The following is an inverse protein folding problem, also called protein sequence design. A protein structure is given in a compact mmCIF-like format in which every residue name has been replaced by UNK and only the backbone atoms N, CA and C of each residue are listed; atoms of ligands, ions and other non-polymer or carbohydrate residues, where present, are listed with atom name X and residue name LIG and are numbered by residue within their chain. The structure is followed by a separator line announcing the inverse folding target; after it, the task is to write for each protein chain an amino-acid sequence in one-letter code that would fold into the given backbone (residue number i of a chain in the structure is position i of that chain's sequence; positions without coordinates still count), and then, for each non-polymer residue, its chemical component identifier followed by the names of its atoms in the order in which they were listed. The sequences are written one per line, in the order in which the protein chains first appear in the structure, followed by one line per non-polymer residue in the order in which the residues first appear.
data_IF_857845175817
#
_entry.id   IF_857845175817
#
_cell.length_a   1.000
_cell.length_b   1.000
_cell.length_c   1.000
_cell.angle_alpha   90.00
_cell.angle_beta   90.00
_cell.angle_gamma   90.00
#
_symmetry.space_group_name_H-M   'P 1'
#
loop_
_entity.id
_entity.type
_entity.pdbx_description
1 polymer ?
#
# COMPACT_ATOMS: atom_id res chain seq x y z
N UNK A 1 9.11 -33.74 30.68
CA UNK A 1 8.41 -32.64 29.83
C UNK A 1 9.21 -31.41 29.70
N UNK A 2 9.35 -31.05 28.47
CA UNK A 2 10.34 -30.07 27.99
C UNK A 2 9.69 -29.02 27.43
N UNK A 3 9.90 -27.99 27.54
CA UNK A 3 9.97 -26.77 26.61
C UNK A 3 11.09 -26.19 25.79
N UNK A 4 11.76 -26.55 25.38
CA UNK A 4 12.54 -26.07 24.52
C UNK A 4 12.31 -25.61 22.99
N UNK A 5 11.82 -24.65 22.54
CA UNK A 5 11.58 -24.11 20.83
C UNK A 5 11.14 -22.97 20.66
N UNK A 6 11.75 -21.81 21.75
CA UNK A 6 11.02 -20.22 21.51
C UNK A 6 12.68 -19.94 21.25
N UNK A 7 14.11 -20.36 21.76
CA UNK A 7 14.94 -19.28 21.82
C UNK A 7 15.60 -19.27 20.72
N UNK A 8 15.41 -20.28 19.66
CA UNK A 8 16.29 -20.83 18.28
C UNK A 8 15.47 -19.53 16.91
N UNK A 9 14.59 -19.03 17.39
CA UNK A 9 13.77 -18.11 17.01
C UNK A 9 14.71 -16.59 16.90
N UNK A 10 14.75 -16.45 17.96
CA UNK A 10 15.00 -14.94 18.39
C UNK A 10 16.81 -14.62 18.13
N UNK A 11 17.36 -16.03 18.01
CA UNK A 11 18.93 -15.91 17.95
C UNK A 11 19.46 -16.00 16.70
N UNK A 12 18.31 -16.27 15.25
CA UNK A 12 18.07 -16.63 13.85
C UNK A 12 18.11 -15.18 13.73
N UNK A 13 17.16 -14.12 14.31
CA UNK A 13 16.94 -13.04 13.56
C UNK A 13 18.14 -11.71 14.10
N UNK A 14 18.87 -12.13 15.35
CA UNK A 14 19.97 -11.65 15.56
C UNK A 14 21.28 -11.74 14.28
N UNK A 15 21.12 -12.52 14.18
CA UNK A 15 22.67 -12.87 12.56
C UNK A 15 22.42 -12.66 11.29
N UNK A 16 20.97 -12.73 10.96
CA UNK A 16 20.48 -11.97 9.36
C UNK A 16 20.68 -10.41 9.42
N UNK A 17 21.64 -10.02 8.52
CA UNK A 17 21.65 -9.12 8.07
C UNK A 17 20.36 -8.58 7.11
N UNK A 18 19.63 -7.41 7.81
CA UNK A 18 18.68 -6.63 7.09
C UNK A 18 18.41 -6.79 5.52
N UNK A 19 20.12 -6.38 5.09
CA UNK A 19 19.94 -6.56 3.83
C UNK A 19 19.55 -8.38 3.01
N UNK A 20 19.63 -8.65 3.95
CA UNK A 20 19.34 -10.56 3.26
C UNK A 20 17.65 -10.62 3.56
N UNK A 21 16.73 -9.69 4.35
CA UNK A 21 15.79 -9.80 4.17
C UNK A 21 14.83 -9.01 2.61
N UNK A 22 15.46 -8.74 2.10
CA UNK A 22 14.56 -7.66 0.77
C UNK A 22 14.21 -9.22 -0.22
N UNK A 23 12.93 -8.80 -0.92
CA UNK A 23 12.58 -9.47 -1.25
C UNK A 23 11.81 -9.29 -2.80
N UNK A 24 11.18 -9.70 -4.01
CA UNK A 24 10.09 -9.09 -4.40
C UNK A 24 9.04 -10.11 -4.51
N UNK A 25 8.02 -9.47 -4.79
CA UNK A 25 6.80 -10.45 -4.76
C UNK A 25 5.82 -10.01 -5.87
N UNK A 26 4.91 -11.07 -6.52
CA UNK A 26 4.54 -11.14 -7.88
C UNK A 26 3.05 -11.40 -7.42
N UNK A 27 2.35 -10.59 -8.20
CA UNK A 27 0.72 -10.69 -8.13
C UNK A 27 0.18 -12.13 -8.27
N UNK A 28 -0.90 -12.41 -7.49
CA UNK A 28 -1.30 -13.89 -8.01
C UNK A 28 -2.46 -13.63 -9.42
N UNK A 29 -2.74 -14.72 -10.21
CA UNK A 29 -3.95 -14.23 -10.90
C UNK A 29 -4.83 -13.83 -10.92
N UNK A 30 -5.59 -14.15 -9.61
CA UNK A 30 -6.81 -13.29 -8.98
C UNK A 30 -6.51 -12.32 -8.88
N UNK A 31 -5.65 -11.82 -8.25
CA UNK A 31 -5.40 -10.24 -8.24
C UNK A 31 -4.90 -9.58 -9.64
N UNK A 32 -4.73 -10.39 -10.78
CA UNK A 32 -4.19 -9.64 -12.35
C UNK A 32 -5.69 -9.94 -12.46
N UNK A 33 -6.52 -10.68 -12.46
CA UNK A 33 -8.04 -10.47 -12.98
C UNK A 33 -8.77 -9.36 -12.21
N UNK A 34 -8.87 -9.13 -11.04
CA UNK A 34 -9.40 -7.84 -10.50
C UNK A 34 -8.82 -6.81 -10.80
N UNK A 35 -7.32 -6.65 -10.84
CA UNK A 35 -7.09 -5.13 -11.33
C UNK A 35 -7.11 -5.00 -12.58
N UNK A 36 -7.37 -6.06 -13.89
CA UNK A 36 -7.33 -5.79 -15.40
C UNK A 36 -8.59 -4.59 -15.71
N UNK A 37 -8.22 -3.45 -16.24
CA UNK A 37 -9.83 -3.06 -16.89
C UNK A 37 -10.40 -3.25 -17.54
N UNK A 38 -11.56 -3.22 -17.59
CA UNK A 38 -12.58 -3.87 -18.64
C UNK A 38 -12.07 -3.63 -20.09
N UNK A 39 -12.04 -4.53 -21.61
CA UNK A 39 -11.90 -4.23 -22.62
C UNK A 39 -12.49 -3.23 -23.13
N UNK A 40 -12.13 -1.97 -23.36
CA UNK A 40 -13.27 -0.58 -23.74
C UNK A 40 -12.42 -1.00 -25.78
N UNK A 41 -13.66 -0.26 -26.87
CA UNK A 41 -13.28 -0.28 -28.06
C UNK A 41 -11.81 1.17 -28.23
N UNK A 42 -11.65 1.52 -27.61
CA UNK A 42 -10.15 2.40 -27.55
C UNK A 42 -8.60 1.75 -26.98
N UNK A 43 -9.19 0.78 -26.06
CA UNK A 43 -8.07 -0.05 -25.57
C UNK A 43 -8.36 -1.83 -25.64
N UNK A 44 -8.06 -2.64 -26.23
CA UNK A 44 -8.67 -4.04 -26.68
C UNK A 44 -7.90 -4.71 -25.94
N UNK A 45 -6.49 -4.44 -25.23
CA UNK A 45 -6.23 -5.37 -24.46
C UNK A 45 -5.35 -4.51 -23.43
N UNK A 46 -6.38 -4.04 -22.34
CA UNK A 46 -6.17 -3.53 -21.31
C UNK A 46 -5.31 -4.09 -20.57
N UNK A 47 -3.58 -3.35 -20.15
CA UNK A 47 -2.74 -3.92 -19.21
C UNK A 47 -3.08 -3.63 -17.60
N UNK A 48 -2.82 -4.78 -16.92
CA UNK A 48 -3.31 -4.56 -15.34
C UNK A 48 -2.55 -3.57 -14.80
N UNK A 49 -3.41 -2.97 -14.37
CA UNK A 49 -2.75 -1.67 -13.05
C UNK A 49 -1.80 -1.70 -12.13
N UNK A 50 -1.51 -3.80 -11.78
CA UNK A 50 -0.51 -3.82 -10.94
C UNK A 50 0.52 -4.43 -11.44
N UNK A 51 1.79 -5.03 -11.03
CA UNK A 51 2.77 -5.52 -11.22
C UNK A 51 3.51 -6.13 -9.86
N UNK A 52 5.02 -6.37 -10.25
CA UNK A 52 5.62 -6.91 -9.31
C UNK A 52 6.24 -5.75 -8.16
N UNK A 53 6.23 -6.42 -7.06
CA UNK A 53 6.82 -4.94 -5.76
C UNK A 53 8.31 -5.78 -5.25
N UNK A 54 8.63 -4.36 -5.17
CA UNK A 54 10.31 -4.82 -4.42
C UNK A 54 10.23 -4.47 -2.91
N UNK A 55 10.28 -5.41 -2.32
CA UNK A 55 10.43 -4.63 -0.70
C UNK A 55 11.83 -5.01 -0.08
N UNK A 56 12.55 -3.57 0.65
CA UNK A 56 13.97 -3.53 1.17
C UNK A 56 13.50 -3.06 2.30
N UNK A 57 14.74 -3.52 3.10
CA UNK A 57 14.82 -3.04 4.43
C UNK A 57 16.09 -2.54 4.94
N UNK A 58 15.81 -1.00 4.85
CA UNK A 58 17.02 -0.11 5.15
C UNK A 58 17.70 -0.38 6.53
N UNK A 59 18.86 -0.69 7.03
CA UNK A 59 19.35 -0.72 8.22
C UNK A 59 19.97 0.42 8.63
N UNK A 60 20.03 1.67 7.82
CA UNK A 60 20.78 2.77 7.99
C UNK A 60 19.57 3.28 9.06
N UNK A 61 19.88 4.18 9.84
CA UNK A 61 19.14 4.83 10.88
C UNK A 61 18.37 6.46 10.50
N UNK A 62 19.19 7.07 8.90
CA UNK A 62 18.83 7.74 8.74
C UNK A 62 18.87 7.87 7.29
N UNK A 63 18.00 7.70 6.65
CA UNK A 63 17.50 7.31 4.64
C UNK A 63 17.82 8.92 4.29
N UNK A 64 18.86 8.83 3.57
CA UNK A 64 19.43 10.61 2.73
C UNK A 64 18.90 10.20 1.48
N UNK A 65 18.53 11.92 1.16
CA UNK A 65 17.92 11.62 -0.98
C UNK A 65 18.85 10.53 -1.46
N UNK A 66 20.59 10.54 -1.24
CA UNK A 66 21.12 9.80 -2.09
C UNK A 66 20.68 8.39 -1.89
N UNK A 67 20.69 7.66 -0.83
CA UNK A 67 19.76 6.02 -1.13
C UNK A 67 18.32 6.12 -2.24
N UNK A 68 17.83 6.86 -1.53
CA UNK A 68 16.50 6.81 -2.34
C UNK A 68 16.25 7.19 -3.97
N UNK A 69 17.79 7.86 -4.20
CA UNK A 69 17.47 8.18 -6.01
C UNK A 69 18.29 6.53 -6.31
N UNK A 70 19.63 6.16 -4.96
CA UNK A 70 20.03 4.74 -5.80
C UNK A 70 18.48 3.50 -5.84
N UNK A 71 17.58 3.40 -4.51
CA UNK A 71 16.53 2.72 -4.70
C UNK A 71 15.61 3.00 -5.71
N UNK A 72 15.28 4.45 -6.05
CA UNK A 72 14.12 3.98 -7.28
C UNK A 72 14.93 4.28 -8.53
N UNK A 73 15.97 3.87 -8.36
CA UNK A 73 16.60 3.54 -9.71
C UNK A 73 16.72 2.01 -9.87
N UNK A 74 17.29 1.46 -9.15
CA UNK A 74 16.87 0.53 -8.90
C UNK A 74 15.70 -0.83 -8.84
N UNK A 75 14.84 0.07 -8.82
CA UNK A 75 12.96 -0.11 -9.34
C UNK A 75 12.86 0.39 -10.69
N UNK A 76 13.45 0.85 -11.07
CA UNK A 76 13.04 1.34 -12.70
C UNK A 76 13.70 -0.04 -13.55
N UNK A 77 15.47 0.29 -12.90
CA UNK A 77 16.49 -0.98 -13.57
C UNK A 77 15.92 -2.58 -13.80
N UNK A 78 14.90 -2.75 -12.26
CA UNK A 78 14.32 -4.02 -12.63
C UNK A 78 13.15 -4.00 -12.74
N UNK A 79 12.58 -3.21 -12.94
CA UNK A 79 11.32 -2.81 -13.86
C UNK A 79 10.24 -3.16 -13.17
N UNK A 80 10.22 -3.35 -11.52
CA UNK A 80 9.20 -3.15 -11.13
C UNK A 80 8.55 -2.26 -11.04
N UNK A 81 7.05 -2.68 -10.61
CA UNK A 81 5.65 -1.72 -10.95
C UNK A 81 5.49 -0.79 -9.35
N UNK A 82 5.97 -1.53 -8.38
CA UNK A 82 6.67 -0.50 -6.94
C UNK A 82 7.29 -0.94 -5.92
N UNK A 83 7.57 -0.02 -5.33
CA UNK A 83 8.88 -0.07 -4.56
C UNK A 83 8.13 -0.14 -2.52
N UNK A 84 8.27 -0.92 -1.75
CA UNK A 84 7.79 -0.72 -0.65
C UNK A 84 9.67 -0.82 0.42
N UNK A 85 9.55 0.30 1.00
CA UNK A 85 10.92 0.72 1.63
C UNK A 85 10.57 0.70 3.35
N UNK A 86 11.07 -0.09 4.33
CA UNK A 86 11.28 -0.04 5.51
C UNK A 86 12.27 0.44 6.14
N UNK A 87 11.92 1.41 6.92
CA UNK A 87 12.95 2.03 7.49
C UNK A 87 13.30 2.54 9.15
N UNK A 88 13.74 2.30 9.83
CA UNK A 88 14.01 2.29 10.87
C UNK A 88 13.48 3.76 11.99
N UNK A 89 13.79 4.78 11.32
CA UNK A 89 13.30 6.05 11.76
C UNK A 89 12.76 7.09 10.64
N UNK A 90 11.32 7.78 10.98
CA UNK A 90 10.58 8.27 9.76
C UNK A 90 11.56 9.39 9.14
N UNK A 91 11.22 9.30 7.48
CA UNK A 91 12.06 9.71 7.03
C UNK A 91 11.93 11.33 7.08
N UNK A 92 12.85 12.14 6.45
CA UNK A 92 12.88 13.91 6.05
C UNK A 92 11.80 14.06 5.39
N UNK A 93 11.28 15.19 5.77
CA UNK A 93 10.03 15.89 4.90
C UNK A 93 10.46 16.30 3.37
N UNK A 94 11.91 16.41 3.20
CA UNK A 94 12.33 16.74 1.56
C UNK A 94 11.86 15.13 0.64
N UNK A 95 12.60 13.90 1.55
CA UNK A 95 12.50 12.56 1.01
C UNK A 95 11.30 12.63 0.56
N UNK A 96 10.37 12.47 1.70
CA UNK A 96 8.78 12.25 0.84
C UNK A 96 8.38 13.29 0.51
N UNK A 97 8.45 14.36 -0.01
CA UNK A 97 8.23 15.18 -1.18
C UNK A 97 8.62 14.56 -2.60
N UNK A 98 10.21 14.03 -2.52
CA UNK A 98 10.86 13.33 -3.82
C UNK A 98 9.80 12.44 -4.30
N UNK A 99 9.95 11.51 -2.80
CA UNK A 99 8.66 10.36 -3.18
C UNK A 99 7.42 10.76 -4.07
N UNK A 100 6.36 11.73 -3.39
CA UNK A 100 5.21 12.25 -3.99
C UNK A 100 5.57 12.85 -5.51
N UNK A 101 6.80 13.57 -5.43
CA UNK A 101 7.16 13.84 -7.05
C UNK A 101 7.48 12.62 -8.12
N UNK A 102 8.17 11.75 -7.53
CA UNK A 102 8.62 10.54 -8.37
C UNK A 102 7.24 9.46 -8.77
N UNK A 103 6.36 9.72 -8.10
CA UNK A 103 4.93 8.74 -9.05
C UNK A 103 4.49 9.76 -9.75
N UNK A 104 4.99 10.66 -9.92
CA UNK A 104 3.68 11.47 -11.31
C UNK A 104 4.90 11.75 -12.37
N UNK A 105 6.22 11.55 -12.14
CA UNK A 105 7.10 11.58 -13.09
C UNK A 105 7.27 10.11 -14.08
N UNK A 106 7.38 10.30 -15.73
CA UNK A 106 7.55 9.18 -16.22
C UNK A 106 8.82 8.54 -15.98
N UNK A 107 9.46 8.84 -15.13
CA UNK A 107 10.49 7.54 -14.87
C UNK A 107 10.91 6.98 -13.30
N UNK A 108 9.67 7.12 -12.91
CA UNK A 108 9.52 6.55 -11.69
C UNK A 108 8.74 5.63 -11.93
N UNK A 109 8.59 4.71 -11.10
CA UNK A 109 7.75 3.15 -11.08
C UNK A 109 6.35 3.60 -10.70
N UNK A 110 5.70 3.16 -12.10
CA UNK A 110 4.19 3.51 -11.97
C UNK A 110 3.60 3.16 -10.92
N UNK A 111 3.73 2.17 -10.07
CA UNK A 111 2.97 2.20 -8.65
C UNK A 111 3.38 2.59 -7.64
N UNK A 112 4.28 4.02 -7.54
CA UNK A 112 5.27 4.72 -6.48
C UNK A 112 5.88 3.98 -5.39
N UNK A 113 6.81 4.56 -4.67
CA UNK A 113 7.15 4.16 -3.78
C UNK A 113 6.18 4.86 -2.49
N UNK A 114 5.95 3.32 -1.50
CA UNK A 114 5.86 3.48 -0.42
C UNK A 114 6.95 3.19 0.85
N UNK A 115 7.08 4.00 1.97
CA UNK A 115 7.51 4.06 2.99
C UNK A 115 6.79 3.64 4.18
N UNK A 116 7.40 2.82 5.09
CA UNK A 116 6.91 2.63 6.58
C UNK A 116 7.98 2.29 7.30
N UNK A 117 7.90 3.09 8.74
CA UNK A 117 8.59 2.64 9.62
C UNK A 117 8.28 1.31 10.37
N UNK A 118 9.33 0.58 10.71
CA UNK A 118 10.01 -0.04 11.09
C UNK A 118 9.08 -0.66 12.80
N UNK A 119 8.84 0.35 13.32
CA UNK A 119 7.67 0.49 14.68
C UNK A 119 6.39 0.37 14.12
N UNK A 120 5.97 0.85 12.70
CA UNK A 120 4.23 0.85 12.20
C UNK A 120 3.78 -0.89 11.83
N UNK A 121 4.89 -1.35 11.95
CA UNK A 121 4.81 -2.86 10.89
C UNK A 121 4.76 -4.08 12.18
N UNK A 122 5.17 -3.53 13.66
CA UNK A 122 5.07 -4.51 14.41
C UNK A 122 3.69 -5.50 14.96
N UNK A 123 2.65 -4.38 14.38
CA UNK A 123 1.64 -4.43 15.20
C UNK A 123 0.51 -4.38 13.78
N UNK A 124 -0.51 -5.35 13.14
CA UNK A 124 -1.48 -5.34 12.71
C UNK A 124 -2.22 -4.83 13.18
N UNK A 125 -2.32 -3.80 12.83
CA UNK A 125 -3.39 -2.51 13.12
C UNK A 125 -4.84 -2.76 12.58
N UNK A 126 -5.11 -3.49 11.31
CA UNK A 126 -6.30 -3.93 11.25
C UNK A 126 -7.39 -5.00 11.46
N UNK A 127 -6.36 -5.70 12.39
CA UNK A 127 -6.79 -7.22 13.38
C UNK A 127 -7.52 -6.83 14.53
N UNK A 128 -7.30 -5.20 14.57
CA UNK A 128 -7.89 -4.97 16.33
C UNK A 128 -9.41 -4.35 16.41
N UNK A 129 -9.78 -4.65 17.55
CA UNK A 129 -11.12 -5.06 17.38
C UNK A 129 -11.56 -3.55 16.88
N UNK A 130 -11.33 -2.44 17.50
CA UNK A 130 -12.26 -1.31 17.10
C UNK A 130 -11.90 -0.64 15.54
N UNK A 131 -10.90 -1.16 15.09
CA UNK A 131 -11.17 -1.12 13.12
C UNK A 131 -11.30 -1.84 12.95
N UNK A 132 -12.48 -0.93 12.19
CA UNK A 132 -13.57 -1.44 11.14
C UNK A 132 -13.22 -1.89 10.15
N UNK A 133 -13.95 -2.62 9.12
CA UNK A 133 -13.31 -3.51 8.13
C UNK A 133 -13.56 -2.82 7.05
N UNK A 134 -12.42 -2.48 5.56
CA UNK A 134 -12.12 -1.85 5.24
C UNK A 134 -11.97 -1.84 3.86
N UNK A 135 -12.80 -1.87 2.94
CA UNK A 135 -12.63 -2.71 1.24
C UNK A 135 -12.67 -1.77 0.30
N UNK A 136 -11.43 -1.89 -0.35
CA UNK A 136 -11.16 -0.76 -1.45
C UNK A 136 -12.20 -1.29 -2.74
N UNK A 137 -13.06 -0.47 -3.18
CA UNK A 137 -13.99 -0.60 -4.08
C UNK A 137 -13.38 -0.69 -5.73
N UNK A 138 -13.73 -1.94 -6.24
CA UNK A 138 -13.33 -1.58 -7.75
C UNK A 138 -14.09 -0.38 -8.08
N UNK A 139 -13.71 0.12 -9.97
CA UNK A 139 -13.89 1.54 -10.92
C UNK A 139 -15.39 0.99 -11.25
N UNK A 140 -15.54 -0.05 -11.20
CA UNK A 140 -16.82 -0.12 -11.61
C UNK A 140 -18.36 -0.13 -10.66
N UNK A 141 -17.76 -0.35 -9.02
CA UNK A 141 -18.41 -0.44 -8.11
C UNK A 141 -18.85 0.68 -7.36
N UNK A 142 -17.55 1.54 -7.63
CA UNK A 142 -17.79 3.25 -7.42
C UNK A 142 -18.06 4.05 -7.99
N UNK A 143 -18.73 3.74 -9.89
CA UNK A 143 -19.24 4.16 -10.14
C UNK A 143 -20.50 3.84 -10.48
N UNK A 144 -21.31 2.34 -9.67
CA UNK A 144 -22.30 2.17 -9.83
C UNK A 144 -22.58 3.14 -8.30
N UNK A 145 -22.18 2.89 -7.08
CA UNK A 145 -22.19 3.55 -6.16
C UNK A 145 -22.53 5.22 -6.29
N UNK A 146 -21.77 6.04 -7.27
CA UNK A 146 -21.66 7.26 -6.97
C UNK A 146 -23.27 7.79 -8.17
N UNK A 147 -23.63 6.50 -9.14
CA UNK A 147 -25.07 7.04 -9.52
C UNK A 147 -25.96 6.32 -8.73
N UNK A 148 -25.91 5.48 -7.80
CA UNK A 148 -27.10 5.16 -6.66
C UNK A 148 -26.80 6.63 -6.26
N UNK A 149 -26.31 7.20 -5.70
CA UNK A 149 -26.52 8.07 -4.65
C UNK A 149 -26.42 9.46 -5.24
N UNK A 150 -26.30 9.69 -7.03
CA UNK A 150 -26.36 10.95 -7.49
C UNK A 150 -25.39 11.75 -6.95
N UNK A 151 -24.13 11.73 -6.54
CA UNK A 151 -23.02 12.40 -6.19
C UNK A 151 -21.91 12.07 -7.08
N UNK A 152 -20.81 13.21 -7.11
CA UNK A 152 -19.41 12.79 -7.25
C UNK A 152 -18.39 12.47 -6.41
N UNK A 153 -17.58 12.31 -6.85
CA UNK A 153 -16.26 11.38 -5.91
C UNK A 153 -16.23 12.60 -4.39
N UNK A 154 -15.68 13.64 -5.16
CA UNK A 154 -15.78 14.27 -4.40
C UNK A 154 -16.28 15.17 -3.16
N UNK A 155 -18.05 14.60 -3.54
CA UNK A 155 -18.70 14.94 -2.59
C UNK A 155 -18.84 14.07 -1.32
N UNK A 156 -17.92 12.60 -1.31
CA UNK A 156 -17.82 11.86 -0.37
C UNK A 156 -16.99 11.98 0.85
N UNK A 157 -17.06 11.83 2.32
CA UNK A 157 -16.44 11.94 3.20
C UNK A 157 -14.77 11.44 2.74
N UNK A 158 -13.72 12.40 3.47
CA UNK A 158 -12.56 12.12 2.88
C UNK A 158 -12.30 11.59 3.68
N UNK A 159 -10.93 10.39 3.35
CA UNK A 159 -9.59 9.96 3.97
C UNK A 159 -8.56 10.15 3.79
N UNK A 160 -7.33 10.27 4.74
CA UNK A 160 -6.09 10.66 3.66
C UNK A 160 -5.86 9.55 3.77
N UNK A 161 -4.56 10.07 2.71
CA UNK A 161 -3.70 8.69 2.23
C UNK A 161 -2.66 8.50 2.98
N UNK A 162 -2.69 9.52 4.41
CA UNK A 162 -1.37 9.21 5.47
C UNK A 162 -2.14 8.48 6.31
N UNK A 163 -3.45 7.84 6.53
CA UNK A 163 -3.75 7.02 7.63
C UNK A 163 -3.54 6.04 7.63
N UNK A 164 -2.99 5.34 8.53
CA UNK A 164 -2.60 4.07 8.85
C UNK A 164 -3.36 2.72 7.93
N UNK A 165 -4.30 2.77 7.94
CA UNK A 165 -5.60 1.65 7.44
C UNK A 165 -5.26 2.01 6.04
N UNK A 166 -5.45 3.34 5.29
CA UNK A 166 -4.92 3.70 4.10
C UNK A 166 -3.60 3.17 3.82
N UNK A 167 -2.85 3.65 3.80
CA UNK A 167 -1.62 2.82 4.01
C UNK A 167 -1.59 1.17 3.94
N UNK A 168 -2.06 0.28 4.72
CA UNK A 168 -2.09 -0.70 5.04
C UNK A 168 -2.41 -1.09 3.51
N UNK A 169 -3.74 -0.97 2.98
CA UNK A 169 -4.13 -1.18 1.85
C UNK A 169 -3.80 -0.79 0.51
N UNK A 170 -2.82 0.24 0.51
CA UNK A 170 -1.95 1.03 -0.67
C UNK A 170 -3.06 1.50 -1.41
N UNK A 171 -3.97 2.05 -0.83
CA UNK A 171 -4.78 3.33 -1.21
C UNK A 171 -4.16 4.75 -1.85
N UNK A 172 -5.00 4.66 -3.46
CA UNK A 172 -4.26 5.60 -4.18
C UNK A 172 -4.79 6.47 -4.08
N UNK A 173 -4.74 7.81 -4.31
CA UNK A 173 -6.02 9.43 -4.41
C UNK A 173 -6.99 8.91 -5.29
N UNK A 174 -8.04 9.26 -5.21
CA UNK A 174 -9.57 8.97 -6.24
C UNK A 174 -9.51 7.50 -5.64
N UNK A 175 -9.41 6.92 -5.31
CA UNK A 175 -10.11 5.40 -4.71
C UNK A 175 -11.12 5.55 -3.58
N UNK A 176 -12.21 4.76 -3.81
CA UNK A 176 -13.21 5.05 -2.97
C UNK A 176 -13.30 3.80 -1.82
N UNK A 177 -13.23 4.21 -0.31
CA UNK A 177 -12.97 2.45 0.16
C UNK A 177 -14.54 2.65 1.17
N UNK A 178 -14.78 1.37 1.02
CA UNK A 178 -15.89 0.97 2.21
C UNK A 178 -15.44 0.63 3.52
N UNK A 179 -16.34 1.32 4.41
CA UNK A 179 -16.03 1.04 6.07
C UNK A 179 -17.07 0.41 6.22
N UNK A 180 -16.93 -0.87 6.51
CA UNK A 180 -18.17 -1.66 7.79
C UNK A 180 -18.21 -1.82 8.68
N UNK A 181 -18.98 -1.16 9.88
CA UNK A 181 -18.78 -0.68 11.43
C UNK A 181 -19.76 -1.32 11.90
N UNK A 182 -19.85 -2.09 12.54
CA UNK A 182 -21.13 -2.49 13.81
C UNK A 182 -21.45 -1.20 14.43
N UNK A 183 -23.04 -1.60 14.67
CA UNK A 183 -23.33 -0.01 15.59
C UNK A 183 -24.54 -0.54 16.22
N UNK A 184 -24.76 0.51 17.14
CA UNK A 184 -25.46 -0.43 18.25
C UNK A 184 -26.86 -0.07 17.69
N UNK A 185 -27.42 0.92 16.95
CA UNK A 185 -28.64 1.23 16.37
C UNK A 185 -28.83 1.13 15.64
N UNK A 186 -28.26 0.45 13.95
CA UNK A 186 -28.29 0.05 12.81
C UNK A 186 -27.69 -1.32 12.61
N UNK A 187 -27.01 -1.98 13.33
CA UNK A 187 -26.73 -3.33 13.12
C UNK A 187 -25.15 -3.25 12.45
N UNK A 188 -25.57 -3.39 11.54
CA UNK A 188 -23.77 -3.05 9.95
C UNK A 188 -24.38 -2.05 9.61
N UNK A 189 -23.42 -1.26 9.37
CA UNK A 189 -23.70 0.24 8.82
C UNK A 189 -21.92 0.24 8.01
N UNK A 190 -22.76 0.80 6.73
CA UNK A 190 -21.61 0.65 5.72
C UNK A 190 -21.56 2.61 5.46
N UNK A 191 -20.30 2.71 5.34
CA UNK A 191 -20.01 4.18 5.03
C UNK A 191 -18.68 4.16 3.79
N UNK A 192 -18.49 5.28 3.19
CA UNK A 192 -18.03 4.95 1.94
C UNK A 192 -16.72 6.52 2.20
N UNK A 193 -15.77 6.15 1.89
CA UNK A 193 -14.51 7.50 2.08
C UNK A 193 -13.54 7.69 0.82
N UNK A 194 -13.56 9.10 0.29
CA UNK A 194 -12.45 9.22 -0.49
C UNK A 194 -11.52 9.98 -0.46
N UNK A 195 -10.50 8.63 -0.99
CA UNK A 195 -8.95 8.92 -0.80
C UNK A 195 -8.39 10.30 -1.41
N UNK A 196 -7.83 11.10 -0.46
CA UNK A 196 -6.92 12.51 -1.03
C UNK A 196 -5.60 12.50 -0.68
#
# INVERSE_FOLDING_TARGET
MRPLKTAGRALILTLCSRSKLNFSAHPGEEMLAKYTPVATKKDPEPRPQIGTIWVEFNSDENVGLKQLRDYMQHLVNGAFYSGIMVTVKPMTGMAIRLLRGSATMSEGPKGGVEVFVEQDLLVNITKHELVPKHVLLSEEEKQQLLKRYRLKATQLPRIQSTDPVAKYLGLKRGAVVKIIRKSETAGRYASYRWVI
#
